data_IF_753618278400
#
_entry.id   IF_753618278400
#
_cell.length_a   1.000
_cell.length_b   1.000
_cell.length_c   1.000
_cell.angle_alpha   90.00
_cell.angle_beta   90.00
_cell.angle_gamma   90.00
#
_symmetry.space_group_name_H-M   'P 1'
#
loop_
_entity.id
_entity.type
_entity.pdbx_description
1 polymer ?
#
# COMPACT_ATOMS: atom_id res chain seq x y z
N UNK A 1 3.46 3.90 -3.74
CA UNK A 1 4.97 4.59 -4.61
C UNK A 1 6.02 5.55 -3.76
N UNK A 2 5.51 5.98 -3.08
CA UNK A 2 6.14 7.58 -2.62
C UNK A 2 6.65 7.13 -1.23
N UNK A 3 6.50 6.05 -0.49
CA UNK A 3 7.67 5.75 0.69
C UNK A 3 8.42 4.05 0.39
N UNK A 4 8.34 3.65 -0.17
CA UNK A 4 8.80 2.58 -1.05
C UNK A 4 10.31 2.49 -1.76
N UNK A 5 9.91 3.64 -2.54
CA UNK A 5 11.36 3.61 -3.70
C UNK A 5 12.65 4.49 -2.45
N UNK A 6 12.09 5.68 -2.06
CA UNK A 6 13.01 6.19 -0.95
C UNK A 6 13.66 5.62 0.23
N UNK A 7 12.95 4.65 0.31
CA UNK A 7 13.63 3.68 1.87
C UNK A 7 14.15 2.09 1.11
N UNK A 8 14.11 1.91 -0.27
CA UNK A 8 14.94 0.91 -0.58
C UNK A 8 14.10 -0.39 -0.37
N UNK A 9 12.49 -0.15 -0.32
CA UNK A 9 12.16 -1.85 -0.03
C UNK A 9 11.88 -2.14 -1.02
N UNK A 10 10.64 -1.61 -1.72
CA UNK A 10 10.32 -1.81 -3.39
C UNK A 10 10.19 -0.99 -4.80
N UNK A 11 10.66 -1.84 -5.62
CA UNK A 11 10.80 -0.68 -6.55
C UNK A 11 9.30 -0.67 -7.70
N UNK A 12 8.29 -1.53 -7.25
CA UNK A 12 6.95 -1.19 -7.57
C UNK A 12 6.61 -0.96 -8.99
N UNK A 13 6.26 -1.92 -10.19
CA UNK A 13 5.37 -1.32 -11.13
C UNK A 13 6.35 -1.72 -12.55
N UNK A 14 7.34 -0.41 -12.18
CA UNK A 14 7.80 -0.34 -13.55
C UNK A 14 9.69 0.44 -12.98
N UNK A 15 10.97 -1.38 -13.54
CA UNK A 15 11.76 -0.86 -12.97
C UNK A 15 12.74 -1.46 -13.70
N UNK A 16 14.21 -0.36 -14.21
CA UNK A 16 15.03 -0.83 -15.19
C UNK A 16 16.67 -1.65 -13.80
N UNK A 17 17.21 -2.36 -14.75
CA UNK A 17 18.38 -3.36 -13.91
C UNK A 17 19.08 -3.69 -15.18
N UNK A 18 20.08 -3.98 -14.82
CA UNK A 18 21.68 -4.75 -15.84
C UNK A 18 20.77 -6.05 -16.01
N UNK A 19 20.90 -6.58 -17.43
CA UNK A 19 21.10 -8.07 -17.37
C UNK A 19 21.78 -8.79 -16.45
N UNK A 20 23.27 -8.29 -16.30
CA UNK A 20 23.59 -9.01 -15.10
C UNK A 20 23.30 -9.26 -14.16
N UNK A 21 22.89 -8.39 -13.23
CA UNK A 21 22.01 -8.09 -11.89
C UNK A 21 20.93 -9.33 -12.32
N UNK A 22 20.20 -9.36 -13.28
CA UNK A 22 19.08 -9.59 -13.79
C UNK A 22 19.31 -11.80 -13.34
N UNK A 23 20.60 -11.88 -14.50
CA UNK A 23 20.67 -13.20 -14.09
C UNK A 23 21.62 -14.02 -13.27
N UNK A 24 22.00 -12.95 -12.52
CA UNK A 24 23.15 -13.14 -11.19
C UNK A 24 21.74 -13.36 -9.98
N UNK A 25 20.72 -12.73 -10.12
CA UNK A 25 19.49 -12.99 -9.57
C UNK A 25 18.72 -14.61 -9.30
N UNK A 26 19.14 -15.00 -10.71
CA UNK A 26 18.03 -16.03 -11.27
C UNK A 26 16.69 -16.02 -11.54
N UNK A 27 16.96 -14.61 -11.97
CA UNK A 27 15.64 -13.70 -12.61
C UNK A 27 14.18 -13.81 -11.81
N UNK A 28 13.28 -13.74 -12.34
CA UNK A 28 11.90 -13.35 -11.45
C UNK A 28 11.53 -14.88 -10.90
N UNK A 29 10.96 -15.03 -9.97
CA UNK A 29 10.64 -16.10 -9.12
C UNK A 29 9.19 -16.31 -8.82
N UNK A 30 8.30 -16.93 -10.10
CA UNK A 30 6.60 -16.75 -10.24
C UNK A 30 5.90 -17.64 -9.08
N UNK A 31 7.12 -18.11 -8.30
CA UNK A 31 5.98 -19.18 -6.99
C UNK A 31 5.68 -18.08 -5.79
N UNK A 32 6.12 -17.00 -6.43
CA UNK A 32 5.66 -15.81 -4.81
C UNK A 32 4.83 -14.78 -5.12
N UNK A 33 3.96 -14.10 -4.43
CA UNK A 33 2.95 -12.89 -4.63
C UNK A 33 3.46 -12.08 -4.82
N UNK A 34 4.47 -11.63 -4.16
CA UNK A 34 4.93 -9.90 -4.33
C UNK A 34 6.95 -10.15 -4.74
N UNK A 35 6.10 -10.77 -6.34
CA UNK A 35 7.47 -10.90 -6.85
C UNK A 35 8.78 -9.93 -7.27
N UNK A 36 7.86 -7.84 -7.39
CA UNK A 36 9.21 -6.68 -7.85
C UNK A 36 9.88 -7.37 -6.14
N UNK A 37 9.42 -7.16 -4.75
CA UNK A 37 10.40 -6.79 -3.72
C UNK A 37 11.17 -8.31 -3.59
N UNK A 38 10.66 -9.48 -4.39
CA UNK A 38 11.42 -10.95 -3.65
C UNK A 38 12.66 -10.88 -4.81
N UNK A 39 12.56 -10.04 -5.83
CA UNK A 39 13.37 -9.95 -7.08
C UNK A 39 14.72 -9.25 -6.64
N UNK A 40 14.52 -8.14 -5.58
CA UNK A 40 15.13 -6.93 -4.95
C UNK A 40 16.09 -7.82 -4.10
N UNK A 41 15.43 -8.52 -3.18
CA UNK A 41 16.17 -9.57 -2.07
C UNK A 41 16.84 -9.99 -2.82
N UNK A 42 16.46 -11.05 -3.73
CA UNK A 42 17.42 -11.84 -4.64
C UNK A 42 18.84 -11.09 -4.96
N UNK A 43 18.79 -9.58 -5.75
CA UNK A 43 19.75 -9.20 -6.40
C UNK A 43 20.02 -8.58 -4.99
N UNK A 44 19.93 -8.53 -3.83
CA UNK A 44 20.61 -8.23 -2.82
C UNK A 44 21.28 -9.24 -2.59
N UNK A 45 20.82 -10.30 -2.35
CA UNK A 45 21.95 -11.61 -2.18
C UNK A 45 22.78 -12.15 -2.85
N UNK A 46 22.39 -11.82 -4.23
CA UNK A 46 23.79 -12.10 -5.54
C UNK A 46 24.54 -11.17 -5.27
N UNK A 47 24.61 -9.86 -5.19
CA UNK A 47 25.77 -8.70 -4.93
C UNK A 47 26.33 -9.08 -3.38
N UNK A 48 25.26 -9.25 -2.34
CA UNK A 48 25.96 -9.21 -0.98
C UNK A 48 26.22 -7.55 -0.66
N UNK A 49 25.41 -7.02 -1.42
CA UNK A 49 25.48 -5.57 -0.66
C UNK A 49 24.12 -5.10 -1.02
N UNK A 50 23.91 -3.52 -0.49
CA UNK A 50 22.47 -3.25 -0.43
C UNK A 50 21.99 -3.08 -2.30
N UNK A 51 21.18 -3.24 -3.19
CA UNK A 51 20.78 -2.72 -3.89
C UNK A 51 19.82 -1.15 -3.77
N UNK A 52 20.13 -0.30 -4.52
CA UNK A 52 19.63 1.22 -3.98
C UNK A 52 18.76 1.05 -5.38
N UNK A 53 18.09 1.63 -4.94
CA UNK A 53 16.31 1.98 -6.08
C UNK A 53 16.31 3.39 -5.92
N UNK A 54 16.50 3.34 -7.24
CA UNK A 54 16.29 4.82 -7.87
C UNK A 54 15.28 5.28 -7.84
N UNK A 55 14.81 6.16 -8.34
CA UNK A 55 12.90 7.04 -8.70
C UNK A 55 13.42 7.28 -10.08
N UNK A 56 12.74 6.26 -11.18
CA UNK A 56 12.73 6.65 -11.99
C UNK A 56 10.79 7.64 -12.08
N UNK A 57 10.98 8.91 -12.53
CA UNK A 57 10.17 9.82 -12.25
C UNK A 57 8.79 9.66 -13.65
N UNK A 58 8.01 8.75 -13.50
CA UNK A 58 7.32 8.30 -14.72
C UNK A 58 5.95 7.92 -13.43
N UNK A 59 4.63 9.03 -14.45
CA UNK A 59 3.70 9.04 -14.05
C UNK A 59 3.03 7.50 -14.08
N UNK A 60 2.69 7.40 -12.88
CA UNK A 60 2.38 5.90 -12.96
C UNK A 60 0.49 5.79 -12.28
N UNK A 61 -0.10 5.10 -12.62
CA UNK A 61 -1.69 4.77 -12.23
C UNK A 61 -1.77 3.67 -11.00
N UNK A 62 -1.86 3.82 -10.29
CA UNK A 62 -2.27 2.55 -9.03
C UNK A 62 -3.64 1.97 -10.29
N UNK A 63 -3.31 0.40 -10.04
CA UNK A 63 -3.65 -0.38 -10.16
C UNK A 63 -5.35 -0.11 -10.05
N UNK A 64 -6.28 -0.74 -11.38
CA UNK A 64 -7.53 -0.42 -10.94
C UNK A 64 -7.78 -1.89 -9.92
N UNK A 65 -8.67 -1.60 -9.30
CA UNK A 65 -10.18 -2.47 -9.22
C UNK A 65 -11.11 -2.59 -9.56
N UNK A 66 -11.37 -3.83 -10.56
CA UNK A 66 -12.24 -3.73 -11.52
C UNK A 66 -13.42 -5.02 -11.08
N UNK A 67 -14.62 -4.67 -10.29
CA UNK A 67 -15.60 -5.50 -10.04
C UNK A 67 -16.40 -5.16 -11.52
N UNK A 68 -17.50 -6.27 -11.96
CA UNK A 68 -18.61 -5.46 -12.92
C UNK A 68 -19.62 -4.90 -12.17
N UNK A 69 -19.69 -4.41 -11.10
CA UNK A 69 -20.49 -3.90 -9.84
C UNK A 69 -20.22 -3.45 -8.79
N UNK A 70 -20.61 -2.42 -7.87
CA UNK A 70 -19.86 -1.64 -6.69
C UNK A 70 -19.36 -2.55 -6.13
N UNK A 71 -20.37 -4.42 -5.17
CA UNK A 71 -20.17 -4.64 -4.78
C UNK A 71 -19.06 -5.83 -5.11
N UNK A 72 -18.91 -6.51 -6.06
CA UNK A 72 -17.77 -6.78 -7.57
C UNK A 72 -16.19 -6.13 -6.86
N UNK A 73 -16.44 -4.43 -6.98
CA UNK A 73 -15.12 -3.46 -6.78
C UNK A 73 -15.04 -3.83 -5.27
N UNK A 74 -15.75 -4.01 -4.32
CA UNK A 74 -15.57 -4.29 -2.61
C UNK A 74 -14.60 -5.40 -2.69
N UNK A 75 -14.96 -6.27 -3.04
CA UNK A 75 -15.05 -8.02 -3.09
C UNK A 75 -13.21 -7.49 -3.89
N UNK A 76 -13.04 -7.40 -4.92
CA UNK A 76 -11.71 -7.00 -5.78
C UNK A 76 -10.87 -6.43 -5.05
N UNK A 77 -11.13 -4.98 -4.05
CA UNK A 77 -10.47 -4.52 -3.65
C UNK A 77 -9.98 -5.19 -2.11
N UNK A 78 -10.77 -5.76 -1.75
CA UNK A 78 -10.75 -6.86 -0.32
C UNK A 78 -9.65 -8.09 -0.87
N UNK A 79 -9.96 -8.47 -2.28
CA UNK A 79 -9.24 -9.50 -2.69
C UNK A 79 -7.34 -9.00 -2.79
N UNK A 80 -7.14 -7.69 -3.46
CA UNK A 80 -6.19 -7.54 -3.23
C UNK A 80 -4.98 -7.12 -2.28
N UNK A 81 -6.29 -6.16 -1.04
CA UNK A 81 -5.22 -6.41 0.16
C UNK A 81 -5.04 -7.52 0.47
N UNK A 82 -5.83 -8.43 0.68
CA UNK A 82 -5.53 -9.86 1.54
C UNK A 82 -4.28 -10.37 0.60
N UNK A 83 -4.11 -10.49 -1.00
CA UNK A 83 -2.70 -10.76 -1.39
C UNK A 83 -1.95 -9.79 -0.72
N UNK A 84 -1.83 -8.84 -0.95
CA UNK A 84 -0.66 -8.19 -0.66
C UNK A 84 -0.05 -8.13 0.99
N UNK A 85 -0.74 -8.62 1.52
CA UNK A 85 -0.90 -8.98 3.47
C UNK A 85 0.05 -10.15 3.62
N UNK A 86 -0.40 -11.15 2.37
CA UNK A 86 0.30 -12.68 2.87
C UNK A 86 1.37 -12.52 1.54
N UNK A 87 1.50 -11.68 0.94
CA UNK A 87 2.94 -11.93 0.25
C UNK A 87 3.77 -10.45 0.97
N UNK A 88 3.40 -9.78 1.50
CA UNK A 88 4.74 -8.99 2.50
C UNK A 88 4.47 -10.06 3.50
N UNK A 89 4.22 -10.57 4.08
CA UNK A 89 4.64 -12.10 5.11
C UNK A 89 5.62 -12.89 4.43
N UNK A 90 4.99 -13.31 3.29
CA UNK A 90 5.82 -14.38 3.00
C UNK A 90 7.00 -13.69 2.25
N UNK A 91 7.01 -12.65 1.81
CA UNK A 91 8.41 -12.04 1.58
C UNK A 91 9.32 -11.75 3.17
N UNK A 92 8.84 -11.07 3.63
CA UNK A 92 9.27 -11.08 4.90
C UNK A 92 10.18 -12.65 5.47
N UNK A 93 9.10 -13.65 5.66
CA UNK A 93 9.60 -14.74 5.54
C UNK A 93 10.81 -15.27 5.08
N UNK A 94 10.70 -15.02 3.72
CA UNK A 94 11.50 -15.22 2.73
C UNK A 94 13.46 -14.66 2.77
N UNK A 95 13.14 -13.52 2.93
CA UNK A 95 14.13 -12.54 3.90
C UNK A 95 14.89 -13.19 5.09
N UNK A 96 13.72 -13.71 6.04
CA UNK A 96 14.13 -13.60 7.13
C UNK A 96 14.91 -15.00 7.01
N UNK A 97 14.64 -16.09 6.34
CA UNK A 97 15.37 -17.30 5.87
C UNK A 97 16.54 -17.45 5.31
N UNK A 98 17.00 -16.37 4.77
CA UNK A 98 18.01 -16.01 3.76
C UNK A 98 18.87 -14.46 4.51
N UNK A 99 18.13 -14.49 5.38
CA UNK A 99 18.86 -12.96 5.70
C UNK A 99 20.35 -13.40 6.51
N UNK A 100 20.90 -14.63 6.71
CA UNK A 100 22.26 -15.07 7.32
C UNK A 100 23.11 -14.87 6.30
N UNK A 101 22.79 -15.00 4.42
CA UNK A 101 23.53 -14.59 3.85
C UNK A 101 24.26 -13.22 3.32
N UNK A 102 23.39 -12.52 4.24
CA UNK A 102 23.85 -11.22 4.03
C UNK A 102 24.73 -10.59 5.10
N UNK A 103 25.16 -9.16 4.82
CA UNK A 103 26.25 -8.43 6.54
C UNK A 103 25.04 -7.65 7.24
N UNK A 104 25.16 -7.99 8.45
CA UNK A 104 24.53 -7.19 9.38
C UNK A 104 24.42 -5.86 8.73
N UNK A 105 24.54 -4.84 8.34
CA UNK A 105 24.54 -3.91 8.18
C UNK A 105 23.53 -3.46 6.92
N UNK A 106 23.25 -4.49 6.22
CA UNK A 106 22.55 -4.48 4.96
C UNK A 106 20.86 -5.30 5.49
N UNK A 107 21.33 -6.80 6.37
CA UNK A 107 19.89 -7.25 6.71
C UNK A 107 19.04 -6.36 7.78
N UNK A 108 19.85 -5.81 8.91
CA UNK A 108 19.05 -5.83 10.05
C UNK A 108 18.33 -3.69 9.48
N UNK A 109 19.13 -3.26 8.24
CA UNK A 109 18.34 -1.73 8.53
C UNK A 109 17.20 -1.97 7.17
N UNK A 110 17.16 -2.82 6.48
CA UNK A 110 16.37 -3.44 5.39
C UNK A 110 15.14 -4.02 6.25
N UNK A 111 15.53 -5.25 7.38
CA UNK A 111 14.11 -5.87 8.20
C UNK A 111 13.67 -4.37 9.19
N UNK A 112 14.33 -3.65 9.58
CA UNK A 112 13.59 -2.47 10.09
C UNK A 112 12.89 -1.55 9.64
N UNK A 113 13.22 -1.66 8.22
CA UNK A 113 12.47 -0.38 7.25
C UNK A 113 11.24 -1.38 6.84
N UNK A 114 11.24 -2.60 6.50
CA UNK A 114 9.96 -3.19 5.51
C UNK A 114 9.08 -3.46 6.98
N UNK A 115 9.46 -3.79 8.35
CA UNK A 115 8.63 -3.69 9.53
C UNK A 115 7.82 -2.08 9.82
N UNK A 116 8.81 -1.50 9.65
CA UNK A 116 7.98 -0.30 10.12
C UNK A 116 7.23 -0.08 9.12
N UNK A 117 7.30 0.33 7.73
CA UNK A 117 6.97 0.40 6.29
C UNK A 117 5.19 -0.44 6.65
N UNK A 118 5.49 -1.83 6.17
CA UNK A 118 4.61 -3.13 6.03
C UNK A 118 3.91 -3.56 7.42
N UNK A 119 4.39 -3.13 8.33
CA UNK A 119 3.77 -3.74 9.85
C UNK A 119 3.29 -2.39 10.83
N UNK A 120 3.84 -1.88 10.83
CA UNK A 120 3.65 -0.34 11.77
C UNK A 120 3.10 0.62 11.14
N UNK A 121 3.60 1.07 9.56
CA UNK A 121 2.43 2.62 9.11
C UNK A 121 1.29 1.93 8.58
N UNK A 122 1.17 0.49 7.71
CA UNK A 122 0.08 0.23 6.79
C UNK A 122 -1.05 -0.28 7.74
N UNK A 123 -0.25 -1.25 8.44
CA UNK A 123 -1.22 -2.28 9.33
C UNK A 123 -1.93 -1.72 10.91
N UNK A 124 -0.71 -0.90 11.62
CA UNK A 124 -1.19 -0.73 13.18
C UNK A 124 -1.24 1.05 13.56
N UNK A 125 -0.51 1.48 12.75
CA UNK A 125 -0.85 3.10 12.87
C UNK A 125 -1.74 3.93 12.51
N UNK A 126 -2.50 3.33 11.33
CA UNK A 126 -3.84 3.62 10.74
C UNK A 126 -5.01 3.71 12.04
N UNK A 127 -5.33 2.42 12.66
CA UNK A 127 -6.26 1.76 13.33
C UNK A 127 -5.59 2.47 15.19
N UNK A 128 -4.48 2.45 15.23
CA UNK A 128 -4.25 3.48 16.77
C UNK A 128 -4.77 4.89 16.40
N UNK A 129 -4.22 4.90 15.36
CA UNK A 129 -4.39 6.85 14.75
C UNK A 129 -6.17 7.14 15.52
N UNK A 130 -6.79 6.10 14.89
CA UNK A 130 -8.29 6.46 14.66
C UNK A 130 -8.55 5.91 16.02
N UNK A 131 -8.49 4.75 16.53
CA UNK A 131 -8.94 4.39 18.17
C UNK A 131 -8.92 4.56 18.94
N UNK A 132 -7.11 5.27 19.41
CA UNK A 132 -6.27 6.03 20.24
C UNK A 132 -7.58 7.18 21.08
N UNK A 133 -7.98 7.74 20.04
CA UNK A 133 -8.86 9.29 20.63
C UNK A 133 -9.72 8.92 21.03
N UNK A 134 -10.69 7.99 20.58
CA UNK A 134 -12.07 7.70 21.16
C UNK A 134 -11.53 7.22 22.48
N UNK A 135 -11.19 6.26 22.55
CA UNK A 135 -10.75 4.97 23.89
C UNK A 135 -10.22 5.68 24.86
N UNK A 136 -8.90 6.76 24.45
CA UNK A 136 -8.42 7.62 25.59
C UNK A 136 -9.29 8.44 25.91
N UNK A 137 -10.36 9.29 25.50
CA UNK A 137 -11.09 10.06 26.03
C UNK A 137 -12.68 9.53 26.68
N UNK A 138 -12.96 8.12 26.66
CA UNK A 138 -13.91 7.50 27.06
C UNK A 138 -13.32 6.74 28.31
N UNK A 139 -11.70 6.36 28.10
CA UNK A 139 -11.47 6.16 29.67
C UNK A 139 -10.92 7.36 30.69
N UNK A 140 -10.53 8.66 30.70
CA UNK A 140 -10.26 9.41 31.10
C UNK A 140 -11.97 9.64 31.44
N UNK A 141 -13.48 9.63 30.89
CA UNK A 141 -14.46 9.86 31.36
C UNK A 141 -14.76 8.63 32.46
N UNK A 142 -14.76 7.68 32.65
CA UNK A 142 -14.47 6.50 33.46
C UNK A 142 -13.54 6.51 34.72
N UNK A 143 -12.52 6.89 34.61
CA UNK A 143 -11.49 7.53 35.60
C UNK A 143 -11.78 8.47 35.87
N UNK A 144 -12.34 8.45 37.31
CA UNK A 144 -12.09 9.98 37.84
C UNK A 144 -10.75 9.73 38.56
N UNK A 145 -9.81 10.09 37.96
CA UNK A 145 -8.31 10.47 37.96
C UNK A 145 -8.11 11.24 38.78
N UNK A 146 -7.15 11.47 40.12
CA UNK A 146 -7.30 12.17 41.30
C UNK A 146 -6.61 13.63 40.15
N UNK A 147 -7.07 14.45 40.36
CA UNK A 147 -6.50 15.88 39.37
C UNK A 147 -5.59 16.53 39.44
N UNK A 148 -4.43 15.96 41.08
CA UNK A 148 -3.62 15.90 40.77
C UNK A 148 -2.52 15.72 40.24
N UNK A 149 -2.44 14.79 39.11
CA UNK A 149 -1.40 14.38 38.69
C UNK A 149 -1.04 14.68 37.64
N UNK A 150 0.28 14.83 37.63
CA UNK A 150 1.33 16.27 36.79
C UNK A 150 1.58 15.73 35.56
N UNK A 151 0.92 14.49 35.35
CA UNK A 151 1.17 13.76 33.98
C UNK A 151 0.15 14.60 33.20
N UNK A 152 -0.83 14.75 33.08
CA UNK A 152 -1.35 15.54 32.17
C UNK A 152 -1.89 16.82 31.97
N UNK A 153 -2.16 17.39 31.09
CA UNK A 153 -2.22 19.34 31.36
C UNK A 153 -3.73 19.32 31.94
N UNK A 154 -4.18 19.04 31.55
CA UNK A 154 -6.07 18.40 32.23
C UNK A 154 -7.01 17.95 30.88
N UNK A 155 -7.39 17.20 31.69
CA UNK A 155 -8.70 16.73 30.37
C UNK A 155 -9.05 17.45 28.96
N UNK A 156 -9.41 18.58 29.51
CA UNK A 156 -9.46 19.46 28.05
C UNK A 156 -8.85 19.23 27.10
N UNK A 157 -7.36 19.86 28.03
CA UNK A 157 -6.30 20.04 27.11
C UNK A 157 -5.68 18.80 26.04
N UNK A 158 -5.63 17.50 27.26
CA UNK A 158 -5.52 16.42 26.72
C UNK A 158 -6.32 15.91 25.32
N UNK A 159 -8.10 16.23 25.48
CA UNK A 159 -8.93 16.16 24.66
C UNK A 159 -8.64 16.64 22.99
N UNK A 160 -7.92 18.41 23.19
CA UNK A 160 -7.98 19.03 21.94
C UNK A 160 -6.74 18.71 21.48
N UNK A 161 -5.50 18.27 22.07
CA UNK A 161 -4.85 17.38 21.31
C UNK A 161 -4.66 16.24 20.49
N UNK A 162 -5.90 15.20 21.23
CA UNK A 162 -6.12 14.01 20.76
C UNK A 162 -7.09 14.63 19.36
N UNK A 163 -8.37 15.56 19.42
CA UNK A 163 -8.82 15.87 18.17
C UNK A 163 -7.64 16.34 17.21
N UNK A 164 -6.67 17.22 17.66
CA UNK A 164 -5.83 17.79 16.91
C UNK A 164 -4.95 17.10 16.07
N UNK A 165 -4.55 15.81 16.39
CA UNK A 165 -3.86 14.94 15.85
C UNK A 165 -4.82 14.51 14.93
N UNK A 166 -6.48 13.79 15.06
CA UNK A 166 -7.59 13.42 13.92
C UNK A 166 -7.05 14.60 13.38
N UNK A 167 -7.57 15.80 13.20
CA UNK A 167 -7.85 16.84 12.31
C UNK A 167 -6.25 16.32 11.12
N UNK A 168 -5.45 16.80 11.46
CA UNK A 168 -4.03 16.54 11.11
C UNK A 168 -3.95 15.52 9.96
N UNK A 169 -4.30 14.14 10.57
CA UNK A 169 -4.48 13.14 9.99
C UNK A 169 -5.26 13.16 8.86
N UNK A 170 -6.61 13.90 9.00
CA UNK A 170 -7.47 14.06 7.85
C UNK A 170 -7.45 15.38 6.79
N UNK A 171 -6.42 16.43 7.39
CA UNK A 171 -5.81 17.64 6.65
C UNK A 171 -4.49 16.33 5.70
N UNK A 172 -3.83 15.80 6.01
CA UNK A 172 -2.62 14.55 5.48
C UNK A 172 -3.49 14.05 4.58
N UNK A 173 -4.65 13.04 4.78
CA UNK A 173 -5.39 12.74 3.63
C UNK A 173 -6.45 13.91 2.44
N UNK A 174 -6.63 15.09 2.71
CA UNK A 174 -7.17 15.86 1.77
C UNK A 174 -5.47 16.51 0.78
N UNK A 175 -4.36 16.38 1.58
CA UNK A 175 -2.77 16.71 0.89
C UNK A 175 -3.01 15.49 -0.29
N UNK A 176 -3.06 13.97 -0.06
CA UNK A 176 -2.70 13.11 -0.96
C UNK A 176 -3.61 13.29 -1.88
N UNK A 177 -5.77 13.85 -2.31
CA UNK A 177 -6.35 14.12 -2.85
C UNK A 177 -5.82 15.43 -3.20
N UNK A 178 -5.35 16.61 -2.98
CA UNK A 178 -5.15 17.41 -3.97
C UNK A 178 -3.52 17.06 -4.59
N UNK A 179 -2.84 16.58 -4.22
CA UNK A 179 -1.55 16.52 -4.33
C UNK A 179 -1.94 15.37 -6.49
N UNK A 180 -2.82 14.17 -5.79
CA UNK A 180 -3.44 13.47 -6.58
C UNK A 180 -3.63 14.42 -8.13
N UNK A 181 -4.59 15.16 -7.53
CA UNK A 181 -5.36 15.96 -8.61
C UNK A 181 -4.29 17.18 -9.12
N UNK A 182 -3.47 17.56 -8.30
CA UNK A 182 -2.53 18.46 -9.11
C UNK A 182 -1.14 17.61 -10.40
N UNK A 183 -1.27 16.34 -9.91
CA UNK A 183 -0.83 15.53 -10.39
C UNK A 183 -0.87 14.93 -11.93
N UNK A 184 -2.43 15.29 -12.23
CA UNK A 184 -3.29 14.85 -13.43
C UNK A 184 -2.44 15.62 -14.94
N UNK A 185 -2.01 17.08 -14.30
CA UNK A 185 -1.20 17.92 -15.25
C UNK A 185 0.12 17.24 -15.91
N UNK A 186 0.17 16.07 -15.20
CA UNK A 186 1.30 15.56 -15.31
C UNK A 186 1.94 14.24 -16.10
N UNK A 187 0.14 13.88 -16.90
CA UNK A 187 0.01 12.68 -17.17
C UNK A 187 -0.01 13.49 -19.05
N UNK A 188 0.45 12.36 -19.99
CA UNK A 188 0.71 12.36 -21.45
C UNK A 188 -0.76 13.16 -22.16
N UNK A 189 -0.71 13.91 -23.01
CA UNK A 189 -2.23 14.07 -23.68
C UNK A 189 -2.68 14.88 -22.50
N UNK A 190 -2.31 15.09 -21.35
CA UNK A 190 -3.67 16.15 -20.92
C UNK A 190 -5.00 15.17 -20.27
N UNK A 191 -4.43 13.95 -20.37
CA UNK A 191 -5.71 13.25 -20.17
C UNK A 191 -5.92 13.61 -18.31
N UNK A 192 -7.68 13.67 -17.83
CA UNK A 192 -7.20 14.09 -16.75
C UNK A 192 -8.64 12.96 -16.48
N UNK A 193 -8.50 13.15 -14.87
CA UNK A 193 -9.29 11.65 -14.41
C UNK A 193 -10.92 13.07 -14.53
N UNK A 194 -11.94 12.60 -15.02
CA UNK A 194 -13.13 13.02 -15.28
C UNK A 194 -14.20 12.74 -13.82
N UNK A 195 -13.61 12.33 -12.97
CA UNK A 195 -14.55 12.64 -11.53
C UNK A 195 -14.72 14.06 -10.96
N UNK A 196 -16.11 13.88 -10.81
CA UNK A 196 -16.49 15.32 -10.19
C UNK A 196 -15.59 15.39 -8.69
N UNK A 197 -15.74 16.84 -8.62
CA UNK A 197 -15.23 17.56 -7.38
C UNK A 197 -16.36 16.95 -6.04
N UNK A 198 -17.86 16.97 -6.07
CA UNK A 198 -18.35 16.26 -5.14
C UNK A 198 -18.02 14.28 -5.01
N UNK A 199 -17.59 13.86 -5.98
CA UNK A 199 -16.99 12.91 -5.69
C UNK A 199 -15.81 12.18 -5.20
N UNK A 200 -14.98 13.28 -5.09
CA UNK A 200 -13.37 13.48 -4.81
C UNK A 200 -13.78 14.04 -3.11
N UNK A 201 -14.67 14.82 -2.90
CA UNK A 201 -15.11 15.08 -1.90
C UNK A 201 -15.34 13.86 -0.58
N UNK A 202 -15.96 13.25 -1.55
CA UNK A 202 -17.15 11.97 -1.10
C UNK A 202 -15.74 11.02 -0.58
N UNK A 203 -14.62 10.20 -1.67
CA UNK A 203 -13.63 9.59 -1.14
C UNK A 203 -13.09 10.02 -0.03
N UNK A 204 -12.95 11.19 -0.04
CA UNK A 204 -11.84 12.38 1.19
C UNK A 204 -12.61 11.99 2.36
N UNK A 205 -14.07 11.98 2.40
CA UNK A 205 -14.66 12.08 3.54
C UNK A 205 -14.86 10.15 4.04
N UNK A 206 -14.64 9.54 2.51
CA UNK A 206 -15.08 7.95 3.03
C UNK A 206 -13.26 7.28 3.14
N UNK A 207 -11.97 8.15 3.44
CA UNK A 207 -10.77 7.71 3.63
C UNK A 207 -10.79 7.24 5.09
N UNK A 208 -11.36 7.30 6.07
CA UNK A 208 -11.66 6.71 7.16
C UNK A 208 -12.07 5.83 7.84
N UNK A 209 -13.54 5.30 7.38
CA UNK A 209 -14.46 4.27 6.98
C UNK A 209 -13.27 2.98 5.66
N UNK A 210 -12.89 3.53 4.94
CA UNK A 210 -11.61 2.60 3.58
C UNK A 210 -10.49 2.31 4.71
N UNK A 211 -10.15 2.90 5.36
CA UNK A 211 -8.59 2.83 6.12
C UNK A 211 -8.73 1.77 7.20
N UNK A 212 -10.01 1.90 7.91
CA UNK A 212 -10.47 0.93 8.99
C UNK A 212 -10.73 -0.48 8.43
N UNK A 213 -11.37 -0.39 7.23
CA UNK A 213 -11.70 -1.75 6.38
C UNK A 213 -10.76 -2.46 5.79
N UNK A 214 -9.68 -1.57 5.32
CA UNK A 214 -8.02 -2.17 5.26
C UNK A 214 -7.65 -2.87 5.80
N UNK A 215 -7.30 -2.36 6.91
CA UNK A 215 -6.66 -3.07 8.51
C UNK A 215 -7.31 -3.90 8.89
N UNK A 216 -8.36 -3.58 8.88
CA UNK A 216 -9.43 -5.43 8.98
C UNK A 216 -9.39 -6.31 8.21
N UNK A 217 -9.17 -6.22 6.94
CA UNK A 217 -8.96 -7.68 6.00
C UNK A 217 -6.92 -7.29 6.26
N UNK A 218 -6.62 -6.67 6.47
CA UNK A 218 -4.99 -7.14 6.86
C UNK A 218 -4.43 -7.49 7.88
N UNK A 219 -5.57 -7.48 8.99
CA UNK A 219 -5.75 -8.18 10.18
C UNK A 219 -6.16 -9.82 10.14
N UNK A 220 -7.17 -9.65 9.32
CA UNK A 220 -8.19 -11.65 9.15
C UNK A 220 -6.50 -11.87 8.32
N UNK A 221 -6.06 -11.52 7.13
CA UNK A 221 -5.29 -11.88 5.98
C UNK A 221 -3.95 -12.23 7.33
N UNK A 222 -3.56 -11.89 7.80
CA UNK A 222 -2.39 -12.50 9.24
C UNK A 222 -2.92 -13.57 9.74
N UNK A 223 -3.70 -13.34 10.25
CA UNK A 223 -4.20 -14.45 10.89
C UNK A 223 -4.72 -15.89 10.15
N UNK A 224 -5.54 -15.60 9.25
CA UNK A 224 -5.36 -16.70 7.69
C UNK A 224 -3.89 -17.41 7.65
N UNK A 225 -2.63 -16.15 7.62
CA UNK A 225 -1.31 -17.07 6.98
C UNK A 225 -0.51 -17.58 8.14
N UNK A 226 -0.97 -17.17 9.66
CA UNK A 226 -0.54 -17.75 10.96
C UNK A 226 -1.17 -18.93 10.64
N UNK A 227 -2.27 -19.10 10.63
CA UNK A 227 -3.61 -20.85 10.33
C UNK A 227 -2.77 -21.95 9.50
N UNK A 228 -2.67 -21.08 8.45
CA UNK A 228 -2.71 -21.82 7.07
C UNK A 228 -1.32 -21.95 6.51
N UNK A 229 -0.49 -21.21 6.82
CA UNK A 229 1.02 -20.90 6.41
C UNK A 229 0.78 -20.78 4.82
N UNK A 230 2.22 -21.83 4.54
CA UNK A 230 2.47 -21.79 2.80
C UNK A 230 0.94 -21.61 2.09
N UNK A 231 -0.54 -22.38 2.63
CA UNK A 231 -1.43 -22.53 2.14
C UNK A 231 -2.55 -21.79 1.44
N UNK A 232 -1.89 -20.45 2.15
CA UNK A 232 -2.33 -19.42 2.21
C UNK A 232 -1.86 -18.61 0.84
N UNK A 233 -0.56 -19.02 0.77
CA UNK A 233 0.21 -18.00 -0.40
C UNK A 233 -0.11 -18.52 -2.03
N UNK A 234 -1.22 -18.03 -1.86
CA UNK A 234 -2.09 -18.74 -3.47
C UNK A 234 -1.90 -17.30 -4.57
N UNK A 235 -1.50 -16.99 -5.73
CA UNK A 235 -1.62 -16.19 -6.67
C UNK A 235 -3.01 -15.70 -6.97
N UNK A 236 -4.11 -15.39 -6.39
CA UNK A 236 -5.11 -14.99 -6.85
C UNK A 236 -5.18 -13.51 -7.07
N UNK A 237 -4.61 -13.12 -8.33
CA UNK A 237 -4.57 -11.64 -8.70
C UNK A 237 -5.70 -11.25 -8.88
N UNK A 238 -6.34 -9.82 -8.57
CA UNK A 238 -7.91 -8.99 -9.36
C UNK A 238 -8.43 -9.15 -10.16
N UNK A 239 -9.10 -9.30 -10.82
CA UNK A 239 -9.76 -9.79 -12.14
C UNK A 239 -9.58 -8.13 -12.36
N UNK A 240 -9.51 -7.86 -14.26
CA UNK A 240 -8.90 -6.78 -14.88
C UNK A 240 -10.47 -7.08 -15.73
N UNK A 241 -11.20 -7.73 -15.94
CA UNK A 241 -12.54 -8.02 -16.63
C UNK A 241 -13.19 -7.07 -17.29
N UNK A 242 -13.56 -6.86 -16.07
CA UNK A 242 -14.38 -5.15 -15.83
C UNK A 242 -14.01 -3.78 -16.29
N UNK A 243 -12.71 -3.90 -17.00
CA UNK A 243 -11.82 -2.65 -17.57
C UNK A 243 -12.22 -2.41 -19.10
N UNK A 244 -12.81 -1.34 -19.12
CA UNK A 244 -13.47 -0.52 -20.64
C UNK A 244 -12.39 -0.48 -21.23
N UNK A 245 -12.06 -1.23 -22.42
CA UNK A 245 -11.37 -0.81 -23.25
C UNK A 245 -11.14 0.58 -24.01
N UNK A 246 -10.25 1.46 -23.88
CA UNK A 246 -10.43 2.66 -24.23
C UNK A 246 -10.62 2.96 -25.97
N UNK A 247 -10.17 1.75 -26.46
CA UNK A 247 -10.79 1.16 -28.10
C UNK A 247 -12.63 1.39 -28.17
N UNK A 248 -12.76 0.41 -26.94
CA UNK A 248 -14.33 0.29 -27.18
C UNK A 248 -15.47 1.73 -27.26
N UNK A 249 -14.81 2.44 -26.22
CA UNK A 249 -15.62 4.00 -26.50
C UNK A 249 -15.35 5.05 -27.49
N UNK A 250 -14.32 4.48 -28.82
CA UNK A 250 -14.42 4.87 -30.11
C UNK A 250 -15.45 4.47 -30.93
N UNK A 251 -15.50 3.18 -31.00
CA UNK A 251 -16.52 2.19 -31.68
C UNK A 251 -17.95 2.61 -32.11
N UNK A 252 -18.85 3.50 -31.34
CA UNK A 252 -19.77 4.34 -31.42
C UNK A 252 -19.77 5.00 -32.79
N UNK A 253 -18.40 5.04 -33.49
CA UNK A 253 -18.60 5.88 -34.67
C UNK A 253 -17.23 5.27 -35.57
N UNK A 254 -18.24 4.31 -36.52
CA UNK A 254 -18.11 3.91 -37.57
C UNK A 254 -15.89 3.22 -37.98
N UNK A 255 -16.25 2.19 -38.61
CA UNK A 255 -15.19 1.49 -39.76
C UNK A 255 -13.71 1.13 -39.18
N UNK A 256 -12.86 0.36 -39.91
CA UNK A 256 -12.90 -1.52 -39.60
C UNK A 256 -11.83 -1.30 -39.18
N UNK A 257 -11.63 -2.69 -38.51
CA UNK A 257 -10.29 -4.17 -38.39
C UNK A 257 -9.92 -3.62 -38.97
N UNK A 258 -7.95 -3.36 -39.44
CA UNK A 258 -6.97 -4.20 -39.11
C UNK A 258 -5.40 -3.11 -38.73
N UNK A 259 -5.51 -3.82 -37.70
CA UNK A 259 -3.91 -3.72 -37.24
C UNK A 259 -2.93 -4.25 -36.25
N UNK A 260 -2.53 -4.95 -37.27
CA UNK A 260 -1.38 -6.13 -36.60
C UNK A 260 -0.49 -6.35 -35.05
N UNK A 261 -0.67 -7.67 -34.61
CA UNK A 261 0.10 -8.23 -33.29
C UNK A 261 1.43 -7.58 -33.42
N UNK A 262 1.98 -7.00 -32.68
CA UNK A 262 3.46 -7.03 -32.03
C UNK A 262 3.23 -7.33 -30.73
#
# INVERSE_FOLDING_TARGET
MGFLIPWNINTMSIFSLTLKLYEDGEYTHPGYQMEDIIALIRWTLAVRQKCIIHALPVATMSGPTSGDSYIGELYEWGRQIRRWTIGAAEVFHYFAVKSTRLPITVSVPWAGKFLFYYGILLCVAPIYSIVAPFLTTFMLDIQELPRNSYLIPSEAVFNYILIGMLLMQYFWFFVVFLVNRLAEKTFPDSISDETPLIRSAFHWLMSFPTIIAYCLVELWAFVEITIRGKSACQHKASKKDGLVPLKAAENNSNVPSNVGRF
#
